data_IF_230697758668
#
_entry.id   IF_230697758668
#
_cell.length_a   1.000
_cell.length_b   1.000
_cell.length_c   1.000
_cell.angle_alpha   90.00
_cell.angle_beta   90.00
_cell.angle_gamma   90.00
#
_symmetry.space_group_name_H-M   'P 1'
#
loop_
_entity.id
_entity.type
_entity.pdbx_description
1 polymer ?
#
# COMPACT_ATOMS: atom_id res chain seq x y z
N UNK A 1 20.63 -9.89 26.96
CA UNK A 1 21.22 -10.86 26.32
C UNK A 1 20.00 -11.71 25.63
N UNK A 2 19.74 -11.30 24.66
CA UNK A 2 18.75 -11.92 23.47
C UNK A 2 19.31 -13.57 23.03
N UNK A 3 18.33 -14.29 23.18
CA UNK A 3 18.46 -16.25 23.36
C UNK A 3 18.64 -16.36 22.21
N UNK A 4 20.26 -17.04 21.11
CA UNK A 4 20.79 -16.66 20.69
C UNK A 4 20.18 -18.10 20.02
N UNK A 5 19.42 -18.94 20.43
CA UNK A 5 18.53 -19.66 19.90
C UNK A 5 17.36 -19.94 19.90
N UNK A 6 16.59 -20.36 19.25
CA UNK A 6 15.20 -20.29 19.32
C UNK A 6 14.22 -21.73 18.60
N UNK A 7 13.41 -21.81 19.58
CA UNK A 7 12.29 -22.78 18.36
C UNK A 7 11.11 -22.20 18.03
N UNK A 8 11.03 -22.99 16.66
CA UNK A 8 10.30 -21.88 15.75
C UNK A 8 9.03 -23.43 15.78
N UNK A 9 7.98 -22.83 15.83
CA UNK A 9 6.79 -23.68 15.69
C UNK A 9 6.40 -23.40 14.53
N UNK A 10 6.27 -24.41 13.49
CA UNK A 10 5.95 -24.21 11.96
C UNK A 10 4.23 -25.42 11.73
N UNK A 11 3.46 -24.64 11.82
CA UNK A 11 1.94 -25.39 11.53
C UNK A 11 1.58 -24.90 10.13
N UNK A 12 1.40 -26.57 9.27
CA UNK A 12 0.99 -26.79 8.00
C UNK A 12 -0.14 -27.81 8.01
N UNK A 13 -1.08 -27.09 8.06
CA UNK A 13 -2.71 -27.32 8.04
C UNK A 13 -2.63 -28.11 10.02
N UNK A 14 -2.82 -29.28 9.61
CA UNK A 14 -2.47 -29.90 11.12
C UNK A 14 -1.29 -30.64 11.83
N UNK A 15 -0.26 -30.24 10.61
CA UNK A 15 0.99 -30.95 10.82
C UNK A 15 1.37 -29.21 11.38
N UNK A 16 2.40 -29.93 12.62
CA UNK A 16 3.26 -29.04 13.56
C UNK A 16 4.18 -29.49 13.47
N UNK A 17 5.62 -28.80 13.56
CA UNK A 17 7.02 -29.40 12.92
C UNK A 17 7.63 -28.06 14.18
N UNK A 18 8.81 -28.99 15.27
CA UNK A 18 9.37 -27.77 15.87
C UNK A 18 11.15 -27.99 15.40
N UNK A 19 11.70 -26.61 15.03
CA UNK A 19 12.97 -26.44 14.61
C UNK A 19 13.81 -25.42 15.44
N UNK A 20 14.92 -26.36 15.66
CA UNK A 20 15.88 -24.89 16.75
C UNK A 20 16.62 -23.93 15.34
N UNK A 21 16.36 -22.99 15.72
CA UNK A 21 17.14 -22.04 14.81
C UNK A 21 17.90 -20.98 15.47
N UNK A 22 19.52 -20.83 15.45
CA UNK A 22 20.31 -20.16 15.89
C UNK A 22 19.99 -18.61 15.08
N UNK A 23 19.40 -18.05 15.88
CA UNK A 23 19.47 -15.90 15.50
C UNK A 23 20.41 -15.69 15.26
N UNK A 24 21.38 -15.40 15.26
CA UNK A 24 22.85 -14.96 15.32
C UNK A 24 23.25 -15.26 13.93
N UNK A 25 23.25 -16.64 13.25
CA UNK A 25 23.52 -17.17 11.59
C UNK A 25 22.74 -16.13 10.80
N UNK A 26 21.41 -15.55 10.96
CA UNK A 26 20.17 -15.60 10.02
C UNK A 26 19.66 -14.17 10.58
N UNK A 27 19.98 -12.37 9.69
CA UNK A 27 19.57 -11.20 10.20
C UNK A 27 18.32 -11.24 9.80
N UNK A 28 17.81 -11.91 9.11
CA UNK A 28 16.41 -11.37 8.53
C UNK A 28 15.12 -11.78 9.30
N UNK A 29 15.41 -11.86 10.53
CA UNK A 29 14.33 -12.28 11.25
C UNK A 29 14.04 -10.89 12.02
N UNK A 30 12.58 -10.55 11.24
CA UNK A 30 11.78 -9.61 11.90
C UNK A 30 10.80 -10.00 13.27
N UNK A 31 10.23 -8.91 14.47
CA UNK A 31 8.46 -9.38 15.18
C UNK A 31 7.78 -9.58 14.28
N UNK A 32 7.60 -9.09 13.18
CA UNK A 32 6.72 -9.18 12.18
C UNK A 32 4.93 -8.55 12.42
N UNK A 33 5.06 -7.48 13.91
CA UNK A 33 3.52 -7.22 15.05
C UNK A 33 2.63 -6.21 13.96
N UNK A 34 3.41 -5.45 13.18
CA UNK A 34 2.77 -5.17 12.07
C UNK A 34 3.64 -5.03 10.30
N UNK A 35 2.80 -5.37 9.49
CA UNK A 35 3.42 -5.36 8.55
C UNK A 35 2.55 -4.14 7.51
N UNK A 36 3.44 -3.96 6.17
CA UNK A 36 2.65 -3.07 5.46
C UNK A 36 1.45 -3.80 4.75
N UNK A 37 0.03 -2.93 4.20
CA UNK A 37 -0.74 -3.95 3.46
C UNK A 37 -0.44 -4.69 2.52
N UNK A 38 1.17 -4.07 1.58
CA UNK A 38 1.63 -4.83 0.64
C UNK A 38 2.41 -5.91 0.81
N UNK A 39 2.23 -6.32 1.70
CA UNK A 39 3.21 -7.57 2.72
C UNK A 39 2.14 -8.48 3.00
N UNK A 40 1.21 -7.65 3.54
CA UNK A 40 -0.07 -9.07 3.45
C UNK A 40 -0.66 -9.19 2.46
N UNK A 41 -0.62 -9.24 1.52
CA UNK A 41 -0.97 -9.45 0.47
C UNK A 41 -1.05 -11.33 0.26
N UNK A 42 -2.19 -11.88 0.45
CA UNK A 42 -2.60 -12.95 0.32
C UNK A 42 -2.54 -13.63 1.43
N UNK A 43 -2.19 -13.07 2.65
CA UNK A 43 -2.80 -13.30 3.99
C UNK A 43 -4.45 -13.00 4.51
N UNK A 44 -4.59 -14.02 4.98
CA UNK A 44 -6.32 -14.12 5.61
C UNK A 44 -5.80 -14.35 6.81
N UNK A 45 -6.67 -13.09 7.61
CA UNK A 45 -6.31 -12.84 9.21
C UNK A 45 -8.25 -13.01 10.02
N UNK A 46 -8.09 -13.46 11.30
CA UNK A 46 -9.09 -13.35 11.72
C UNK A 46 -9.71 -11.85 11.96
N UNK A 47 -8.99 -11.31 12.11
CA UNK A 47 -9.25 -9.95 12.54
C UNK A 47 -7.98 -8.88 12.01
N UNK A 48 -8.01 -8.00 11.41
CA UNK A 48 -7.29 -6.82 10.53
C UNK A 48 -7.24 -5.48 11.31
N UNK A 49 -6.16 -4.67 11.48
CA UNK A 49 -5.91 -3.65 12.16
C UNK A 49 -5.41 -2.85 11.08
N UNK A 50 -5.77 -1.85 11.06
CA UNK A 50 -5.74 -0.71 10.36
C UNK A 50 -5.36 0.20 11.06
N UNK A 51 -3.94 1.38 11.08
CA UNK A 51 -3.47 2.29 11.87
C UNK A 51 -3.29 3.25 10.68
N UNK A 52 -3.86 4.60 10.62
CA UNK A 52 -4.06 5.71 9.38
C UNK A 52 -3.99 6.67 10.16
N UNK A 53 -3.09 7.32 10.13
CA UNK A 53 -2.49 8.53 10.69
C UNK A 53 -2.45 9.99 9.99
N UNK A 54 -3.36 10.82 10.24
CA UNK A 54 -3.37 12.07 9.52
C UNK A 54 -2.01 12.81 9.56
N UNK A 55 -1.34 13.52 8.85
CA UNK A 55 -0.37 14.23 9.08
C UNK A 55 -0.34 15.44 9.81
N UNK A 56 0.10 15.57 10.51
CA UNK A 56 -0.01 16.63 11.29
C UNK A 56 1.15 17.99 11.38
N UNK A 57 1.35 18.80 9.94
CA UNK A 57 2.38 19.55 9.70
C UNK A 57 2.43 21.18 9.89
N UNK A 58 3.39 21.81 10.19
CA UNK A 58 2.81 23.51 10.60
C UNK A 58 2.80 24.10 9.15
N UNK A 59 2.48 23.70 8.13
CA UNK A 59 2.50 24.34 7.31
C UNK A 59 1.15 23.49 6.09
N UNK A 60 0.60 24.19 5.90
CA UNK A 60 -0.89 24.07 4.66
C UNK A 60 0.06 23.09 3.89
N UNK A 61 0.91 23.71 2.68
CA UNK A 61 1.39 23.37 1.58
C UNK A 61 2.33 22.06 1.78
N UNK A 62 2.73 21.63 3.36
CA UNK A 62 3.58 20.50 3.67
C UNK A 62 2.00 19.77 3.68
N UNK A 63 1.18 20.24 4.10
CA UNK A 63 0.07 19.47 5.12
C UNK A 63 -0.90 18.74 3.60
N UNK A 64 -0.81 19.36 2.48
CA UNK A 64 -1.46 18.91 1.03
C UNK A 64 -0.79 18.06 0.34
N UNK A 65 0.96 18.09 0.51
CA UNK A 65 1.68 17.07 0.03
C UNK A 65 1.52 15.81 0.80
N UNK A 66 1.51 16.00 1.84
CA UNK A 66 1.86 14.98 3.26
C UNK A 66 0.23 13.86 2.66
N UNK A 67 -0.94 14.35 2.58
CA UNK A 67 -1.86 14.21 2.34
C UNK A 67 -2.33 13.61 0.99
N UNK A 68 -1.63 14.22 -0.47
CA UNK A 68 -1.41 13.45 -1.52
C UNK A 68 -0.89 12.25 -1.75
N UNK A 69 0.39 12.18 -0.97
CA UNK A 69 1.21 11.32 -0.62
C UNK A 69 0.43 9.65 0.76
N UNK A 70 -0.39 9.87 1.20
CA UNK A 70 -1.10 9.51 1.98
C UNK A 70 -1.73 8.64 1.03
N UNK A 71 -2.95 9.50 -0.01
CA UNK A 71 -3.73 9.35 -0.59
C UNK A 71 -3.33 7.92 -1.48
N UNK A 72 -1.58 8.60 -1.87
CA UNK A 72 -1.25 7.49 -2.90
C UNK A 72 -1.10 5.87 -2.56
N UNK A 73 -0.61 6.00 -1.08
CA UNK A 73 -0.62 4.47 0.09
C UNK A 73 -1.50 3.88 0.29
N UNK A 74 -2.71 4.73 0.71
CA UNK A 74 -3.95 4.30 1.10
C UNK A 74 -5.37 3.95 0.78
N UNK A 75 -5.14 4.78 -0.79
CA UNK A 75 -6.14 4.89 -1.81
C UNK A 75 -7.19 3.17 -2.01
N UNK A 76 -7.93 3.74 -2.57
CA UNK A 76 -9.04 2.63 -2.76
C UNK A 76 -8.35 1.43 -2.74
N UNK A 77 -7.75 1.07 -3.61
CA UNK A 77 -7.31 -0.28 -3.90
C UNK A 77 -6.40 -1.05 -2.44
N UNK A 78 -5.69 -0.30 -2.08
CA UNK A 78 -4.65 -0.50 -0.72
C UNK A 78 -6.27 -1.12 0.03
N UNK A 79 -6.65 0.08 0.54
CA UNK A 79 -7.46 -0.03 1.20
C UNK A 79 -8.82 -1.09 1.31
N UNK A 80 -9.04 -1.41 0.21
CA UNK A 80 -9.64 -2.76 -0.41
C UNK A 80 -9.56 -4.03 0.36
N UNK A 81 -7.95 -4.35 -0.85
CA UNK A 81 -6.89 -5.42 -0.37
C UNK A 81 -6.57 -5.92 0.86
N UNK A 82 -6.64 -4.46 2.01
CA UNK A 82 -6.55 -4.64 3.23
C UNK A 82 -7.63 -5.18 3.86
N UNK A 83 -9.02 -4.00 3.95
CA UNK A 83 -10.11 -4.83 4.20
C UNK A 83 -10.89 -6.22 3.89
N UNK A 84 -10.62 -6.62 3.01
CA UNK A 84 -11.16 -8.24 2.46
C UNK A 84 -10.05 -8.87 2.78
N UNK A 85 -8.97 -8.83 3.26
CA UNK A 85 -8.28 -9.98 4.51
C UNK A 85 -8.99 -10.21 5.91
N UNK A 86 -9.37 -9.48 6.38
CA UNK A 86 -10.26 -9.74 7.56
C UNK A 86 -11.50 -10.93 7.44
N UNK A 87 -11.05 -11.92 7.67
CA UNK A 87 -12.57 -12.83 7.66
C UNK A 87 -13.80 -12.54 8.58
N UNK A 88 -13.43 -11.75 10.13
CA UNK A 88 -14.51 -11.43 11.04
C UNK A 88 -14.36 -9.78 11.22
N UNK A 89 -13.35 -9.04 11.90
CA UNK A 89 -13.41 -7.82 12.43
C UNK A 89 -12.05 -7.38 11.32
N UNK A 90 -12.82 -5.53 11.33
CA UNK A 90 -11.78 -4.94 10.75
C UNK A 90 -12.04 -3.71 11.76
N UNK A 91 -11.08 -3.23 12.26
CA UNK A 91 -10.64 -2.05 13.12
C UNK A 91 -9.53 -0.85 12.52
N UNK A 92 -10.28 0.27 12.43
CA UNK A 92 -9.33 1.15 12.20
C UNK A 92 -9.02 2.22 13.30
N UNK A 93 -7.73 2.86 13.51
CA UNK A 93 -7.21 3.46 14.54
C UNK A 93 -6.79 4.75 13.92
N UNK A 94 -7.44 6.24 13.88
CA UNK A 94 -7.19 7.21 13.02
C UNK A 94 -7.39 8.45 14.25
N UNK A 95 -6.38 9.46 13.64
CA UNK A 95 -6.40 10.87 14.77
C UNK A 95 -7.41 11.78 14.31
N UNK A 96 -7.92 11.55 12.78
CA UNK A 96 -9.01 11.96 11.91
C UNK A 96 -9.72 11.64 11.18
N UNK A 97 -10.65 11.26 11.63
CA UNK A 97 -11.65 10.70 10.51
C UNK A 97 -12.13 10.78 9.30
N UNK A 98 -11.77 12.06 8.90
CA UNK A 98 -12.41 12.96 7.42
C UNK A 98 -11.09 12.47 7.12
N UNK A 99 -9.78 12.68 7.79
CA UNK A 99 -8.93 12.85 6.92
C UNK A 99 -8.47 11.51 6.08
N UNK A 100 -8.77 10.42 7.45
CA UNK A 100 -8.70 9.49 7.23
C UNK A 100 -9.49 8.42 5.98
N UNK A 101 -10.69 9.06 5.64
CA UNK A 101 -11.98 8.67 5.24
C UNK A 101 -11.41 9.32 3.43
N UNK A 102 -11.44 11.01 3.76
CA UNK A 102 -10.44 10.88 2.11
C UNK A 102 -9.65 10.46 1.50
N UNK A 103 -8.29 9.73 2.47
CA UNK A 103 -6.99 9.36 1.89
C UNK A 103 -7.90 7.72 1.24
N UNK A 104 -8.66 7.11 2.64
CA UNK A 104 -9.24 5.89 1.75
C UNK A 104 -10.20 6.13 0.40
N UNK A 105 -11.04 7.25 0.40
CA UNK A 105 -11.80 7.56 -1.07
C UNK A 105 -11.08 7.78 -2.04
N UNK A 106 -9.64 8.39 -2.11
CA UNK A 106 -8.66 8.56 -3.38
C UNK A 106 -8.89 7.49 -4.26
N UNK A 107 -8.81 8.01 -5.00
CA UNK A 107 -8.75 6.90 -6.51
C UNK A 107 -7.03 6.31 -6.55
N UNK A 108 -6.63 5.28 -6.28
CA UNK A 108 -5.43 5.16 -6.55
C UNK A 108 -5.37 4.75 -8.52
N UNK A 109 -5.20 5.65 -9.02
CA UNK A 109 -5.01 5.25 -10.61
C UNK A 109 -3.46 5.53 -10.81
N UNK A 110 -2.95 3.78 -11.27
CA UNK A 110 -1.74 3.53 -11.58
C UNK A 110 -2.06 3.88 -13.45
N UNK A 111 -1.05 4.93 -13.66
CA UNK A 111 -1.20 4.88 -14.90
C UNK A 111 0.10 3.87 -15.68
N UNK A 112 -0.27 3.46 -16.57
CA UNK A 112 0.76 2.66 -17.20
C UNK A 112 1.29 3.23 -18.22
N UNK A 113 2.83 3.10 -18.75
CA UNK A 113 3.90 4.20 -19.31
C UNK A 113 2.78 3.79 -20.94
N UNK A 114 2.12 2.90 -21.63
CA UNK A 114 1.64 2.71 -22.55
C UNK A 114 0.49 2.97 -22.28
N UNK A 115 -0.36 3.65 -21.43
CA UNK A 115 -1.30 4.59 -21.51
C UNK A 115 -1.33 5.85 -21.73
N UNK A 116 0.37 6.29 -21.05
CA UNK A 116 0.73 7.53 -21.25
C UNK A 116 1.42 7.64 -22.53
N UNK A 117 1.79 7.06 -23.30
CA UNK A 117 2.40 7.32 -24.88
C UNK A 117 0.82 6.81 -25.78
N UNK A 118 -0.13 6.38 -24.97
CA UNK A 118 -1.25 6.57 -26.35
C UNK A 118 -2.10 7.79 -25.86
N UNK A 119 -2.14 8.62 -25.00
CA UNK A 119 -2.92 9.67 -24.42
C UNK A 119 -2.31 10.91 -25.56
N UNK A 120 -0.48 10.54 -25.28
CA UNK A 120 0.45 11.16 -25.83
C UNK A 120 0.55 11.47 -27.39
N UNK A 121 -0.14 10.28 -28.25
CA UNK A 121 -0.33 10.01 -29.69
C UNK A 121 -1.64 10.77 -29.84
N UNK A 122 -2.78 10.52 -29.12
CA UNK A 122 -3.93 10.72 -30.08
C UNK A 122 -4.13 12.33 -29.31
N UNK A 123 -3.25 13.23 -28.43
CA UNK A 123 -3.79 14.11 -28.43
C UNK A 123 -2.31 15.03 -29.63
N UNK A 124 -1.49 14.37 -30.46
CA UNK A 124 -0.88 15.35 -31.35
C UNK A 124 -1.81 15.25 -32.18
N UNK A 125 -2.27 16.97 -32.64
CA UNK A 125 -2.46 17.25 -33.65
C UNK A 125 -2.75 17.44 -34.80
N UNK A 126 -3.33 16.47 -35.64
CA UNK A 126 -2.86 16.48 -36.98
C UNK A 126 -2.96 17.96 -38.03
N UNK A 127 -1.24 18.47 -38.23
CA UNK A 127 -0.96 19.33 -38.83
C UNK A 127 -1.32 18.30 -40.17
N UNK A 128 -2.32 18.89 -40.58
CA UNK A 128 -2.52 18.92 -42.00
C UNK A 128 -2.26 19.51 -42.97
N UNK A 129 -1.58 19.54 -43.73
CA UNK A 129 -0.37 20.54 -44.70
C UNK A 129 -1.66 20.72 -46.26
N UNK A 130 -2.09 21.72 -45.75
CA UNK A 130 -2.97 22.36 -46.71
C UNK A 130 -2.70 23.94 -46.84
N UNK A 131 -1.11 24.49 -47.01
CA UNK A 131 -0.80 25.85 -47.03
C UNK A 131 0.50 25.59 -48.26
N UNK A 132 -0.07 25.19 -49.45
CA UNK A 132 0.87 25.24 -50.86
C UNK A 132 0.00 24.65 -52.06
N UNK A 133 -1.49 25.92 -52.25
CA UNK A 133 -1.47 25.87 -53.64
C UNK A 133 -2.03 27.22 -53.49
N UNK A 134 -1.95 28.36 -54.56
CA UNK A 134 -2.10 29.36 -55.18
C UNK A 134 -1.28 30.63 -54.43
N UNK A 135 -0.46 31.03 -54.88
CA UNK A 135 -0.02 31.68 -56.18
C UNK A 135 0.88 32.08 -56.64
#
# INVERSE_FOLDING_TARGET
>A
MAGERVTLELRQGKDVSLHQVDLSRNKHWDHAYASTVHASQGATQHRAIFHIRAPETESEFKQARALDNMAKVFGDRSFYVGATRASHELRIYTNNKDVAAQAVAAKQDKTSAVETLRRHEHAAPTQDKNADVTR
#
